data_IF_863372250713
#
_entry.id   IF_863372250713
#
_cell.length_a   1.000
_cell.length_b   1.000
_cell.length_c   1.000
_cell.angle_alpha   90.00
_cell.angle_beta   90.00
_cell.angle_gamma   90.00
#
_symmetry.space_group_name_H-M   'P 1'
#
loop_
_entity.id
_entity.type
_entity.pdbx_description
1 polymer ?
#
# COMPACT_ATOMS: atom_id res chain seq x y z
N UNK A 1 15.99 17.89 -0.95
CA UNK A 1 16.53 16.97 -2.16
C UNK A 1 16.40 17.29 -3.60
N UNK A 2 15.18 17.32 -3.92
CA UNK A 2 15.58 18.02 -5.87
C UNK A 2 16.67 19.06 -6.19
N UNK A 3 16.47 20.43 -5.50
CA UNK A 3 17.33 22.09 -5.90
C UNK A 3 18.72 20.98 -5.37
N UNK A 4 19.07 20.87 -4.21
CA UNK A 4 20.41 20.15 -3.96
C UNK A 4 20.91 19.23 -4.71
N UNK A 5 20.03 17.90 -4.69
CA UNK A 5 20.92 17.38 -6.44
C UNK A 5 21.07 18.42 -7.65
N UNK A 6 20.03 19.26 -7.70
CA UNK A 6 20.32 19.76 -9.19
C UNK A 6 21.89 20.76 -8.76
N UNK A 7 21.71 21.46 -7.56
CA UNK A 7 22.80 22.25 -7.51
C UNK A 7 24.24 21.63 -7.13
N UNK A 8 24.02 20.12 -6.85
CA UNK A 8 25.50 19.39 -7.13
C UNK A 8 25.95 19.10 -8.57
N UNK A 9 24.77 18.38 -9.30
CA UNK A 9 25.11 18.31 -10.53
C UNK A 9 23.95 17.56 -11.44
N UNK A 10 23.32 18.78 -11.98
CA UNK A 10 22.74 18.70 -12.61
C UNK A 10 22.48 17.53 -14.04
N UNK A 11 23.51 17.62 -14.16
CA UNK A 11 23.60 16.34 -15.63
C UNK A 11 23.62 15.34 -15.39
N UNK A 12 24.51 14.49 -13.77
CA UNK A 12 24.55 13.71 -13.21
C UNK A 12 23.51 12.82 -12.87
N UNK A 13 22.78 14.00 -11.87
CA UNK A 13 21.27 13.67 -11.49
C UNK A 13 20.01 13.18 -12.34
N UNK A 14 20.31 14.22 -13.63
CA UNK A 14 19.33 13.92 -14.65
C UNK A 14 19.65 12.65 -15.53
N UNK A 15 20.86 12.31 -15.88
CA UNK A 15 20.99 11.07 -16.51
C UNK A 15 20.93 10.16 -16.33
N UNK A 16 21.00 9.79 -14.77
CA UNK A 16 20.86 8.21 -13.68
C UNK A 16 19.21 8.79 -13.80
N UNK A 17 18.29 9.68 -14.30
CA UNK A 17 17.23 9.45 -13.86
C UNK A 17 15.99 9.94 -12.16
N UNK A 18 17.20 10.18 -11.06
CA UNK A 18 16.96 10.66 -10.27
C UNK A 18 15.99 12.03 -10.21
N UNK A 19 16.58 12.73 -10.99
CA UNK A 19 15.90 14.38 -10.93
C UNK A 19 14.45 13.91 -11.73
N UNK A 20 14.51 13.50 -12.29
CA UNK A 20 13.29 13.15 -13.24
C UNK A 20 11.94 12.38 -12.49
N UNK A 21 12.73 11.05 -11.36
CA UNK A 21 11.88 10.80 -10.34
C UNK A 21 11.37 11.61 -8.90
N UNK A 22 12.43 12.48 -8.90
CA UNK A 22 12.27 13.69 -7.55
C UNK A 22 11.00 14.22 -7.94
N UNK A 23 10.68 14.73 -8.99
CA UNK A 23 9.87 16.10 -10.06
C UNK A 23 8.79 14.67 -10.20
N UNK A 24 8.55 13.79 -10.59
CA UNK A 24 7.72 13.11 -10.35
C UNK A 24 6.64 13.03 -8.87
N UNK A 25 7.73 12.12 -7.93
CA UNK A 25 7.04 12.31 -6.28
C UNK A 25 6.23 13.65 -6.25
N UNK A 26 7.12 14.33 -6.13
CA UNK A 26 6.39 15.85 -5.83
C UNK A 26 5.25 15.92 -6.30
N UNK A 27 5.18 15.86 -7.65
CA UNK A 27 3.73 15.66 -7.61
C UNK A 27 2.52 15.06 -7.55
N UNK A 28 3.35 14.20 -6.36
CA UNK A 28 3.04 12.98 -6.03
C UNK A 28 1.70 13.46 -4.54
N UNK A 29 2.96 13.74 -3.85
CA UNK A 29 2.70 13.90 -2.18
C UNK A 29 3.89 15.08 -2.14
N UNK A 30 3.22 15.58 -0.42
CA UNK A 30 4.26 16.62 -0.14
C UNK A 30 5.42 16.10 0.26
N UNK A 31 6.03 14.90 1.00
CA UNK A 31 7.35 14.35 0.97
C UNK A 31 6.98 12.78 1.34
N UNK A 32 8.34 12.17 1.34
CA UNK A 32 7.89 10.62 1.65
C UNK A 32 7.95 10.66 3.28
N UNK A 33 7.24 9.13 4.08
CA UNK A 33 7.02 9.18 5.42
C UNK A 33 7.30 7.96 5.72
N UNK A 34 7.32 7.94 6.72
CA UNK A 34 7.93 6.33 7.46
C UNK A 34 6.76 5.81 7.81
N UNK A 35 6.81 4.27 7.56
CA UNK A 35 5.91 3.78 8.19
C UNK A 35 5.77 3.89 9.81
N UNK A 36 7.05 3.47 10.58
CA UNK A 36 6.81 3.49 11.86
C UNK A 36 6.07 4.90 12.95
N UNK A 37 6.15 5.70 11.73
CA UNK A 37 5.49 6.86 12.36
C UNK A 37 4.39 7.18 12.05
N UNK A 38 3.53 6.42 11.44
CA UNK A 38 1.97 6.44 11.02
C UNK A 38 1.65 5.83 12.78
N UNK A 39 0.71 6.89 13.22
CA UNK A 39 -0.41 6.10 13.86
C UNK A 39 -1.27 5.78 13.20
N UNK A 40 -1.39 4.29 13.67
CA UNK A 40 -2.72 3.26 13.09
C UNK A 40 -4.02 4.24 14.11
N UNK A 41 -5.12 4.30 13.27
CA UNK A 41 -6.26 4.71 13.76
C UNK A 41 -6.34 6.22 13.79
N UNK A 42 -5.51 6.64 13.37
CA UNK A 42 -5.24 8.22 13.01
C UNK A 42 -5.11 8.61 11.70
N UNK A 43 -6.32 9.77 10.98
CA UNK A 43 -6.58 10.39 10.25
C UNK A 43 -5.44 11.06 9.30
N UNK A 44 -4.92 10.79 8.17
CA UNK A 44 -4.16 11.70 7.31
C UNK A 44 -4.65 12.41 6.73
N UNK A 45 -4.73 13.49 7.06
CA UNK A 45 -5.57 14.91 6.95
C UNK A 45 -4.50 15.57 6.66
N UNK A 46 -3.34 15.99 6.88
CA UNK A 46 -2.22 16.97 6.89
C UNK A 46 -2.14 17.26 5.38
N UNK A 47 -1.97 16.27 4.69
CA UNK A 47 -1.85 16.38 2.92
C UNK A 47 -2.97 16.14 2.50
N UNK A 48 -4.05 16.85 2.42
CA UNK A 48 -5.36 16.31 2.08
C UNK A 48 -5.27 16.53 0.50
N UNK A 49 -4.43 17.41 0.14
CA UNK A 49 -3.54 16.96 -1.47
C UNK A 49 -3.27 16.38 -2.12
N UNK A 50 -2.25 15.42 -1.60
CA UNK A 50 -1.60 14.13 -1.48
C UNK A 50 -2.33 12.87 -2.72
N UNK A 51 -2.17 12.53 -3.89
CA UNK A 51 -3.10 11.67 -4.44
C UNK A 51 -3.83 10.65 -4.05
N UNK A 52 -3.09 10.30 -2.65
CA UNK A 52 -3.62 8.82 -1.66
C UNK A 52 -4.15 9.11 -0.41
N UNK A 53 -4.35 10.89 -0.15
CA UNK A 53 -5.58 11.02 0.76
C UNK A 53 -6.75 10.15 1.14
N UNK A 54 -7.45 10.22 -0.09
CA UNK A 54 -9.10 9.84 -0.10
C UNK A 54 -8.82 8.01 0.19
N UNK A 55 -9.89 8.21 1.22
CA UNK A 55 -10.22 6.63 2.14
C UNK A 55 -9.06 6.40 3.25
N UNK A 56 -8.08 7.66 3.37
CA UNK A 56 -7.86 7.78 4.53
C UNK A 56 -8.14 8.43 5.80
N UNK A 57 -9.20 9.16 5.61
CA UNK A 57 -10.25 9.70 7.04
C UNK A 57 -10.55 8.62 8.14
N UNK A 58 -10.47 7.23 7.85
CA UNK A 58 -10.67 6.41 9.17
C UNK A 58 -9.26 6.64 9.76
N UNK A 59 -8.23 6.61 9.74
CA UNK A 59 -6.67 6.63 9.57
C UNK A 59 -6.57 5.07 9.61
N UNK A 60 -7.19 4.13 9.10
CA UNK A 60 -6.96 2.46 8.62
C UNK A 60 -7.17 2.52 7.13
N UNK A 61 -6.05 1.35 7.21
CA UNK A 61 -6.53 0.33 5.96
C UNK A 61 -6.72 -0.48 5.78
N UNK A 62 -6.75 -1.46 5.19
CA UNK A 62 -7.41 -2.59 4.89
C UNK A 62 -6.45 -3.53 4.30
N UNK A 63 -5.35 -3.32 3.50
CA UNK A 63 -4.17 -3.55 2.65
C UNK A 63 -3.26 -3.16 3.22
N UNK A 64 -1.81 -3.88 3.11
CA UNK A 64 -0.65 -3.09 3.09
C UNK A 64 0.05 -3.52 2.09
N UNK A 65 0.55 -3.17 1.08
CA UNK A 65 1.88 -3.51 -0.12
C UNK A 65 2.99 -3.30 0.31
N UNK A 66 3.86 -4.33 0.58
CA UNK A 66 5.78 -3.66 0.37
C UNK A 66 6.37 -4.48 -0.81
N UNK A 67 7.65 -3.86 -1.01
CA UNK A 67 8.00 -4.51 -2.54
C UNK A 67 9.30 -5.10 -2.47
N UNK A 68 9.37 -5.38 -1.15
CA UNK A 68 10.32 -6.60 -0.55
C UNK A 68 10.45 -6.93 0.59
N UNK A 69 10.93 -8.30 0.97
CA UNK A 69 11.09 -8.98 2.04
C UNK A 69 11.55 -8.29 3.26
N UNK A 70 12.45 -7.37 2.76
CA UNK A 70 13.27 -6.62 3.77
C UNK A 70 11.60 -5.89 4.75
N UNK A 71 10.99 -5.28 3.32
CA UNK A 71 10.07 -4.05 4.08
C UNK A 71 8.87 -4.54 4.55
N UNK A 72 8.43 -6.30 4.29
CA UNK A 72 7.46 -7.01 4.46
C UNK A 72 7.98 -7.50 6.03
N UNK A 73 8.89 -7.77 6.39
CA UNK A 73 9.27 -8.22 7.61
C UNK A 73 9.46 -6.88 8.64
N UNK A 74 9.64 -5.42 8.14
CA UNK A 74 10.16 -4.41 9.28
C UNK A 74 8.28 -4.01 9.60
N UNK A 75 7.88 -3.99 8.36
CA UNK A 75 5.82 -4.00 8.69
C UNK A 75 5.31 -5.07 9.79
N UNK A 76 5.91 -6.54 9.43
CA UNK A 76 5.39 -7.37 10.59
C UNK A 76 5.91 -7.10 11.57
N UNK A 77 6.95 -6.93 12.02
CA UNK A 77 7.50 -6.41 12.99
C UNK A 77 6.97 -6.05 13.87
N UNK A 78 6.67 -4.56 12.99
CA UNK A 78 6.18 -3.12 13.60
C UNK A 78 4.79 -3.45 13.70
N UNK A 79 3.90 -4.10 13.17
CA UNK A 79 2.40 -4.77 13.48
C UNK A 79 2.67 -5.26 14.74
N UNK A 80 3.33 -6.19 15.23
CA UNK A 80 3.33 -7.00 16.27
C UNK A 80 3.82 -6.56 17.38
N UNK A 81 4.58 -5.70 17.54
CA UNK A 81 4.96 -4.82 18.03
C UNK A 81 3.88 -3.96 19.49
N UNK A 82 3.37 -3.24 18.24
CA UNK A 82 1.97 -2.38 18.71
C UNK A 82 1.17 -3.29 19.04
N UNK A 83 1.09 -3.90 19.51
CA UNK A 83 0.13 -5.06 20.50
C UNK A 83 -1.36 -5.10 19.80
N UNK A 84 -1.80 -4.63 18.99
CA UNK A 84 -2.66 -4.72 17.59
C UNK A 84 -3.95 -3.98 19.11
N UNK A 85 -3.87 -2.41 19.36
CA UNK A 85 -4.56 -1.87 19.98
C UNK A 85 -6.04 -2.19 19.53
N UNK A 86 -6.54 -1.78 18.10
CA UNK A 86 -7.80 -1.60 17.45
C UNK A 86 -8.05 -3.16 17.42
N UNK A 87 -7.42 -4.27 17.27
CA UNK A 87 -8.17 -5.44 16.83
C UNK A 87 -8.69 -5.56 15.87
N UNK A 88 -7.88 -5.19 14.73
CA UNK A 88 -8.50 -4.56 13.84
C UNK A 88 -7.59 -5.37 12.64
N UNK A 89 -7.73 -6.91 11.54
CA UNK A 89 -7.52 -7.54 10.59
C UNK A 89 -6.99 -6.42 9.84
N UNK A 90 -5.82 -6.59 9.15
CA UNK A 90 -4.91 -5.77 7.86
C UNK A 90 -4.36 -6.90 7.28
N UNK A 91 -4.66 -7.07 6.02
CA UNK A 91 -3.31 -7.58 5.05
C UNK A 91 -2.60 -7.25 4.63
N UNK A 92 -0.76 -8.13 4.89
CA UNK A 92 0.24 -7.57 4.42
C UNK A 92 0.76 -8.54 3.44
N UNK A 93 0.48 -7.88 2.08
CA UNK A 93 1.39 -8.56 0.70
C UNK A 93 2.61 -7.88 0.56
N UNK A 94 3.63 -8.58 0.22
CA UNK A 94 4.67 -8.38 -0.22
C UNK A 94 4.74 -8.90 -1.63
N UNK A 95 5.11 -7.94 -2.54
CA UNK A 95 5.43 -8.03 -4.00
C UNK A 95 6.71 -7.67 -4.33
N UNK A 96 7.22 -9.06 -4.74
CA UNK A 96 8.90 -9.04 -5.44
C UNK A 96 9.66 -7.93 -6.36
N UNK A 97 10.14 -6.85 -5.99
CA UNK A 97 9.71 -5.87 -7.16
C UNK A 97 11.59 -5.30 -6.74
N UNK A 98 12.78 -5.58 -8.01
CA UNK A 98 13.54 -5.30 -8.11
C UNK A 98 13.77 -3.74 -7.99
N UNK A 99 14.60 -3.32 -7.20
CA UNK A 99 15.36 -1.88 -7.47
C UNK A 99 16.09 -1.24 -8.17
N UNK A 100 15.08 -0.96 -9.42
CA UNK A 100 15.31 0.05 -10.44
C UNK A 100 14.16 0.36 -11.25
N UNK A 101 14.12 0.93 -12.37
CA UNK A 101 13.27 2.07 -12.49
C UNK A 101 12.21 1.26 -12.98
N UNK A 102 13.06 0.38 -14.11
CA UNK A 102 12.35 -0.67 -15.29
C UNK A 102 11.19 -1.59 -14.35
N UNK A 103 11.77 -2.37 -13.79
CA UNK A 103 11.07 -3.25 -12.08
C UNK A 103 9.98 -2.50 -11.85
N UNK A 104 10.38 -1.37 -11.41
CA UNK A 104 9.50 -0.76 -10.65
C UNK A 104 8.51 -0.18 -11.47
N UNK A 105 8.26 0.37 -12.59
CA UNK A 105 7.56 0.31 -13.52
C UNK A 105 5.98 -0.69 -13.84
N UNK A 106 6.92 -2.29 -13.77
CA UNK A 106 6.06 -3.46 -14.37
C UNK A 106 5.49 -3.96 -12.76
N UNK A 107 6.58 -3.63 -11.80
CA UNK A 107 5.45 -4.02 -10.51
C UNK A 107 4.71 -3.26 -9.93
N UNK A 108 4.77 -1.49 -10.41
CA UNK A 108 3.48 -0.65 -10.36
C UNK A 108 2.12 -1.06 -10.85
N UNK A 109 2.58 -1.56 -11.81
CA UNK A 109 1.66 -2.31 -12.78
C UNK A 109 0.74 -3.34 -12.12
N UNK A 110 1.61 -4.25 -11.64
CA UNK A 110 1.11 -5.40 -10.86
C UNK A 110 0.45 -5.12 -9.97
N UNK A 111 1.14 -4.22 -8.97
CA UNK A 111 0.46 -3.98 -7.60
C UNK A 111 -1.16 -2.93 -8.52
N UNK A 112 -0.78 -2.02 -9.27
CA UNK A 112 -2.51 -1.69 -9.63
C UNK A 112 -3.01 -2.12 -9.93
N UNK A 113 -2.81 -3.27 -10.22
CA UNK A 113 -4.08 -4.74 -10.74
C UNK A 113 -4.62 -5.33 -9.74
N UNK A 114 -3.88 -5.91 -8.67
CA UNK A 114 -3.86 -6.64 -7.93
C UNK A 114 -5.14 -5.46 -6.80
N UNK A 115 -4.70 -4.22 -6.69
CA UNK A 115 -5.50 -2.87 -5.47
C UNK A 115 -6.79 -3.12 -6.39
N UNK A 116 -6.88 -2.52 -7.91
CA UNK A 116 -8.31 -2.69 -8.48
C UNK A 116 -9.30 -3.79 -8.38
N UNK A 117 -8.43 -5.30 -8.40
CA UNK A 117 -9.21 -6.93 -8.18
C UNK A 117 -9.53 -6.75 -6.35
N UNK A 118 -8.77 -6.14 -5.88
CA UNK A 118 -9.33 -6.17 -4.19
C UNK A 118 -10.48 -5.07 -4.94
N UNK A 119 -10.54 -3.71 -5.17
CA UNK A 119 -11.21 -2.75 -4.73
C UNK A 119 -12.78 -3.44 -5.11
N UNK A 120 -12.79 -4.25 -6.78
CA UNK A 120 -13.96 -4.79 -6.92
C UNK A 120 -14.55 -5.49 -6.19
N UNK A 121 -13.67 -6.61 -5.41
CA UNK A 121 -14.28 -7.59 -4.41
C UNK A 121 -15.17 -6.49 -3.06
N UNK A 122 -14.35 -6.19 -2.57
CA UNK A 122 -14.56 -5.39 -1.73
C UNK A 122 -16.14 -4.20 -1.62
N UNK A 123 -16.51 -3.27 -3.10
CA UNK A 123 -17.17 -3.15 -3.62
C UNK A 123 -18.91 -3.98 -3.77
N UNK A 124 -18.16 -5.18 -4.64
CA UNK A 124 -19.39 -5.78 -4.46
C UNK A 124 -20.04 -6.65 -2.86
N UNK A 125 -19.23 -7.09 -2.11
CA UNK A 125 -19.23 -7.08 -1.20
C UNK A 125 -20.23 -6.34 -0.05
N UNK A 126 -19.64 -4.93 -0.27
CA UNK A 126 -20.04 -3.85 -0.07
C UNK A 126 -22.19 -3.34 -0.40
N UNK A 127 -21.82 -3.54 -1.39
CA UNK A 127 -23.05 -3.53 -2.32
C UNK A 127 -24.21 -4.49 -1.70
N UNK A 128 -23.77 -5.83 -1.52
CA UNK A 128 -24.37 -7.12 -1.14
C UNK A 128 -24.56 -6.45 0.29
N UNK A 129 -24.00 -6.83 1.60
CA UNK A 129 -24.70 -6.75 2.77
C UNK A 129 -24.70 -4.93 3.00
N UNK A 130 -24.29 -4.18 2.25
CA UNK A 130 -24.90 -2.50 2.64
C UNK A 130 -23.99 -1.87 3.21
N UNK A 131 -23.81 -0.40 3.38
CA UNK A 131 -23.13 0.18 3.76
C UNK A 131 -22.58 0.11 5.45
N UNK A 132 -23.80 0.63 6.12
CA UNK A 132 -24.13 0.43 6.89
C UNK A 132 -23.54 -0.69 8.13
N UNK A 133 -23.27 -1.53 7.19
CA UNK A 133 -22.96 -2.82 7.98
C UNK A 133 -21.45 -3.10 7.62
N UNK A 134 -21.24 -3.12 6.50
CA UNK A 134 -19.75 -3.30 5.94
C UNK A 134 -18.91 -2.32 6.73
N UNK A 135 -19.10 -0.92 6.83
CA UNK A 135 -18.51 0.06 7.56
C UNK A 135 -18.39 -0.25 8.94
N UNK A 136 -19.33 -0.69 9.38
CA UNK A 136 -19.16 -0.54 11.11
C UNK A 136 -18.10 -1.36 11.52
N UNK A 137 -16.71 -0.99 11.33
CA UNK A 137 -15.45 -1.64 11.23
C UNK A 137 -15.13 -3.02 12.60
N UNK A 138 -16.28 -3.52 12.33
CA UNK A 138 -15.62 -5.03 13.40
C UNK A 138 -15.43 -6.12 12.32
N UNK A 139 -14.84 -7.07 13.02
CA UNK A 139 -13.69 -8.33 12.20
C UNK A 139 -14.78 -9.07 11.58
N UNK A 140 -16.18 -9.09 12.17
CA UNK A 140 -17.09 -9.92 11.46
C UNK A 140 -18.08 -9.09 10.26
N UNK A 141 -17.80 -7.65 10.43
CA UNK A 141 -18.32 -6.69 8.92
C UNK A 141 -17.66 -7.06 7.56
N UNK A 142 -16.42 -7.17 7.83
CA UNK A 142 -15.54 -7.55 6.49
C UNK A 142 -15.32 -8.53 6.17
N UNK A 143 -15.75 -9.62 6.97
CA UNK A 143 -15.55 -11.12 6.89
C UNK A 143 -15.24 -11.54 5.53
N UNK A 144 -16.20 -11.42 5.13
CA UNK A 144 -16.69 -11.90 3.53
C UNK A 144 -15.88 -11.16 2.85
N UNK A 145 -15.12 -10.25 2.64
CA UNK A 145 -14.30 -9.46 1.51
C UNK A 145 -12.48 -10.38 2.39
N UNK A 146 -12.51 -10.64 3.34
CA UNK A 146 -10.91 -10.75 3.73
C UNK A 146 -11.22 -12.51 3.62
N UNK A 147 -12.15 -13.22 3.22
CA UNK A 147 -12.18 -14.67 2.83
C UNK A 147 -12.15 -14.53 1.39
N UNK A 148 -12.37 -13.48 1.26
CA UNK A 148 -11.68 -13.52 -0.97
C UNK A 148 -10.51 -13.22 -0.99
N UNK A 149 -9.76 -12.85 -0.21
CA UNK A 149 -8.13 -11.95 -0.64
C UNK A 149 -7.25 -12.91 -0.65
N UNK A 150 -7.44 -14.31 -0.39
CA UNK A 150 -6.46 -15.10 -0.92
C UNK A 150 -6.78 -15.76 -2.30
N UNK A 151 -7.87 -15.89 -2.53
CA UNK A 151 -8.50 -16.52 -3.77
C UNK A 151 -8.05 -14.95 -5.23
N UNK A 152 -8.02 -13.90 -4.22
CA UNK A 152 -7.88 -12.94 -5.28
C UNK A 152 -6.60 -12.94 -6.02
N UNK A 153 -5.54 -13.18 -4.48
CA UNK A 153 -3.97 -13.02 -4.73
C UNK A 153 -3.54 -14.46 -5.78
N UNK A 154 -4.42 -15.25 -5.49
CA UNK A 154 -4.06 -16.44 -6.32
C UNK A 154 -4.23 -16.13 -7.66
N UNK A 155 -5.61 -15.90 -8.18
CA UNK A 155 -5.91 -15.50 -9.59
C UNK A 155 -4.98 -13.96 -9.97
N UNK A 156 -4.52 -13.29 -9.01
CA UNK A 156 -3.88 -12.00 -9.68
C UNK A 156 -2.42 -12.95 -9.82
N UNK A 157 -2.04 -13.46 -9.17
CA UNK A 157 -0.59 -14.01 -9.19
C UNK A 157 -0.29 -15.07 -10.41
N UNK A 158 -1.30 -15.71 -10.92
CA UNK A 158 -1.74 -16.44 -11.84
C UNK A 158 -1.22 -15.31 -13.45
N UNK A 159 -1.83 -14.27 -13.39
CA UNK A 159 -1.85 -12.96 -14.51
C UNK A 159 -0.43 -12.50 -14.31
N UNK A 160 0.20 -11.91 -13.13
CA UNK A 160 1.80 -11.97 -13.07
C UNK A 160 2.90 -12.90 -12.22
N UNK A 161 2.94 -14.12 -13.02
CA UNK A 161 3.76 -15.43 -12.44
C UNK A 161 5.21 -15.01 -12.40
N UNK A 162 5.70 -13.25 -12.73
CA UNK A 162 7.19 -13.05 -12.76
C UNK A 162 6.99 -12.25 -11.51
N UNK A 163 6.58 -11.65 -10.73
CA UNK A 163 5.68 -10.89 -9.75
C UNK A 163 5.59 -11.96 -8.44
N UNK A 164 6.45 -12.58 -7.92
CA UNK A 164 6.27 -13.51 -6.65
C UNK A 164 5.88 -12.81 -5.79
N UNK A 165 4.69 -13.20 -4.92
CA UNK A 165 3.72 -12.58 -4.24
C UNK A 165 4.19 -13.25 -2.35
N UNK A 166 4.01 -12.87 -1.30
CA UNK A 166 3.70 -13.30 -0.06
C UNK A 166 2.73 -12.34 0.86
N UNK A 167 2.25 -13.33 1.67
CA UNK A 167 1.05 -13.10 1.96
C UNK A 167 0.64 -13.32 3.72
N UNK A 168 0.51 -12.66 4.86
CA UNK A 168 -0.15 -12.85 5.89
C UNK A 168 -1.19 -11.77 6.32
N UNK A 169 -2.17 -12.62 7.06
CA UNK A 169 -2.78 -11.43 7.91
C UNK A 169 -2.31 -10.98 8.91
N UNK A 170 -2.13 -9.86 9.53
CA UNK A 170 -1.65 -8.96 10.57
C UNK A 170 -2.87 -8.11 11.72
N UNK A 171 -2.52 -7.37 12.47
CA UNK A 171 -3.42 -6.90 13.09
C UNK A 171 -2.79 -5.31 13.69
N UNK A 172 -4.08 -4.14 13.32
CA UNK A 172 -3.90 -3.35 14.04
C UNK A 172 -4.46 -3.15 15.17
#
# INVERSE_FOLDING_TARGET
MFKELESKDARLYKNNGILNMLNRNRGVKWGPERWQDWQVGVPRLQHAKDRGSEGTEGGLVDIVITCEERCWDAVVDDLLNRGSPLNRPVHVINVEIKDNHEEAAIGGQGILDLANSLNAAAREERDAVGASSFDNGSASSRASFDERVPDILASWQERWPNLPATWTVAWF
#
